data_IF_712853340469
#
_entry.id   IF_712853340469
#
_cell.length_a   1.000
_cell.length_b   1.000
_cell.length_c   1.000
_cell.angle_alpha   90.00
_cell.angle_beta   90.00
_cell.angle_gamma   90.00
#
_symmetry.space_group_name_H-M   'P 1'
#
loop_
_entity.id
_entity.type
_entity.pdbx_description
1 polymer ?
#
# COMPACT_ATOMS: atom_id res chain seq x y z
N UNK A 1 -28.99 -5.60 -26.43
CA UNK A 1 -29.40 -6.48 -25.15
C UNK A 1 -28.49 -6.37 -23.55
N UNK A 2 -27.65 -5.46 -23.41
CA UNK A 2 -26.95 -4.91 -22.67
C UNK A 2 -27.54 -3.82 -20.89
N UNK A 3 -28.65 -3.46 -22.10
CA UNK A 3 -29.81 -2.47 -20.95
C UNK A 3 -30.77 -3.10 -20.51
N UNK A 4 -30.65 -4.11 -20.76
CA UNK A 4 -31.93 -5.48 -19.59
C UNK A 4 -31.18 -6.28 -18.27
N UNK A 5 -30.23 -5.89 -18.24
CA UNK A 5 -29.39 -6.31 -17.04
C UNK A 5 -29.07 -5.59 -15.83
N UNK A 6 -28.47 -4.21 -16.54
CA UNK A 6 -28.77 -3.22 -15.27
C UNK A 6 -30.26 -3.07 -14.78
N UNK A 7 -31.20 -2.90 -15.43
CA UNK A 7 -32.44 -3.27 -15.00
C UNK A 7 -32.69 -4.26 -13.77
N UNK A 8 -32.67 -5.40 -14.03
CA UNK A 8 -32.53 -5.92 -13.05
C UNK A 8 -31.94 -6.02 -11.58
N UNK A 9 -30.82 -5.36 -11.57
CA UNK A 9 -30.07 -4.76 -10.46
C UNK A 9 -30.57 -3.46 -10.04
N UNK A 10 -31.47 -2.55 -10.82
CA UNK A 10 -32.27 -1.79 -10.17
C UNK A 10 -33.52 -1.73 -10.16
N UNK A 11 -34.04 -2.92 -10.60
CA UNK A 11 -35.46 -3.63 -9.76
C UNK A 11 -35.39 -4.06 -8.43
N UNK A 12 -34.11 -4.31 -7.67
CA UNK A 12 -33.90 -4.51 -6.53
C UNK A 12 -34.60 -3.56 -5.13
N UNK A 13 -35.36 -4.35 -4.07
CA UNK A 13 -35.42 -3.52 -3.09
C UNK A 13 -34.27 -2.59 -2.82
N UNK A 14 -33.91 -1.00 -2.71
CA UNK A 14 -33.28 -0.72 -2.26
C UNK A 14 -32.30 -1.23 -1.00
N UNK A 15 -33.39 -1.62 -0.31
CA UNK A 15 -32.57 -2.38 0.97
C UNK A 15 -31.95 -3.64 0.87
N UNK A 16 -32.28 -4.39 -0.26
CA UNK A 16 -31.27 -5.65 -0.34
C UNK A 16 -30.11 -5.24 -1.08
N UNK A 17 -30.35 -4.19 -1.95
CA UNK A 17 -28.99 -3.72 -2.68
C UNK A 17 -28.22 -3.18 -1.66
N UNK A 18 -28.43 -2.83 -0.57
CA UNK A 18 -28.05 -1.79 0.72
C UNK A 18 -27.02 -2.80 1.47
N UNK A 19 -27.84 -4.08 1.66
CA UNK A 19 -27.18 -4.95 2.62
C UNK A 19 -26.22 -5.72 1.88
N UNK A 20 -26.32 -5.93 0.69
CA UNK A 20 -25.07 -6.62 -0.55
C UNK A 20 -24.04 -6.19 -0.51
N UNK A 21 -24.39 -4.51 -0.67
CA UNK A 21 -23.06 -3.65 -0.80
C UNK A 21 -22.42 -3.92 0.87
N UNK A 22 -23.21 -3.84 1.93
CA UNK A 22 -22.93 -3.61 3.11
C UNK A 22 -21.53 -5.25 3.63
N UNK A 23 -22.38 -6.15 2.84
CA UNK A 23 -21.75 -7.34 2.76
C UNK A 23 -20.09 -7.56 2.04
N UNK A 24 -20.45 -6.94 0.53
CA UNK A 24 -19.19 -6.67 0.13
C UNK A 24 -17.71 -5.92 1.07
N UNK A 25 -18.53 -4.84 1.26
CA UNK A 25 -17.41 -4.14 2.57
C UNK A 25 -17.01 -4.72 3.18
N UNK A 26 -17.66 -5.54 3.99
CA UNK A 26 -17.18 -6.34 5.15
C UNK A 26 -16.70 -7.13 4.56
N UNK A 27 -16.80 -8.09 3.97
CA UNK A 27 -16.12 -8.97 3.41
C UNK A 27 -14.44 -8.28 2.82
N UNK A 28 -14.59 -7.28 2.16
CA UNK A 28 -13.40 -6.57 1.89
C UNK A 28 -12.66 -6.13 3.04
N UNK A 29 -13.27 -5.23 3.81
CA UNK A 29 -12.18 -5.00 5.33
C UNK A 29 -11.97 -6.50 6.30
N UNK A 30 -12.85 -7.39 6.41
CA UNK A 30 -11.95 -8.56 6.80
C UNK A 30 -10.68 -8.88 5.77
N UNK A 31 -10.79 -9.10 4.74
CA UNK A 31 -10.16 -9.72 3.68
C UNK A 31 -8.71 -8.85 3.40
N UNK A 32 -8.92 -7.44 4.03
CA UNK A 32 -7.69 -6.71 3.74
C UNK A 32 -6.83 -6.44 4.76
N UNK A 33 -7.86 -6.24 5.92
CA UNK A 33 -7.08 -6.41 7.43
C UNK A 33 -6.63 -7.44 7.69
N UNK A 34 -7.12 -8.73 7.38
CA UNK A 34 -6.18 -10.06 7.87
C UNK A 34 -4.56 -9.99 6.31
N UNK A 35 -4.88 -9.52 5.36
CA UNK A 35 -4.07 -9.52 4.48
C UNK A 35 -2.73 -8.70 4.88
N UNK A 36 -3.07 -7.46 5.21
CA UNK A 36 -2.33 -6.68 5.95
C UNK A 36 -1.42 -6.72 6.89
N UNK A 37 -2.22 -7.81 8.22
CA UNK A 37 -2.08 -8.13 9.28
C UNK A 37 -0.64 -9.07 9.25
N UNK A 38 -1.21 -10.23 7.69
CA UNK A 38 -0.08 -11.57 7.57
C UNK A 38 0.83 -10.94 6.94
N UNK A 39 0.53 -9.88 6.12
CA UNK A 39 2.17 -9.15 5.26
C UNK A 39 3.02 -8.51 6.30
N UNK A 40 2.80 -7.83 7.67
CA UNK A 40 3.85 -7.00 8.79
C UNK A 40 4.17 -8.29 9.24
N UNK A 41 3.28 -9.71 9.88
CA UNK A 41 3.56 -10.18 10.78
C UNK A 41 4.37 -11.14 10.54
N UNK A 42 3.93 -11.59 9.29
CA UNK A 42 5.23 -12.76 9.02
C UNK A 42 7.12 -12.27 8.65
N UNK A 43 7.25 -11.18 7.84
CA UNK A 43 8.45 -10.59 8.22
C UNK A 43 9.05 -9.95 9.45
N UNK A 44 7.77 -9.81 10.51
CA UNK A 44 8.21 -9.60 11.81
C UNK A 44 9.33 -10.79 12.87
N UNK A 45 8.06 -11.85 12.33
CA UNK A 45 8.19 -13.42 12.64
C UNK A 45 9.88 -13.77 12.40
N UNK A 46 9.71 -13.27 10.68
CA UNK A 46 11.33 -14.05 10.53
C UNK A 46 12.22 -13.26 10.96
N UNK A 47 12.08 -11.90 11.35
CA UNK A 47 13.00 -11.24 11.85
C UNK A 47 13.55 -11.30 12.73
N UNK A 48 12.26 -12.17 14.07
CA UNK A 48 12.49 -12.46 15.14
C UNK A 48 12.81 -13.30 15.44
N UNK A 49 13.08 -14.37 14.94
CA UNK A 49 14.08 -15.94 14.40
C UNK A 49 15.46 -15.91 14.03
N UNK A 50 15.12 -14.84 12.82
CA UNK A 50 16.76 -14.96 12.30
C UNK A 50 17.75 -13.71 12.81
N UNK A 51 17.32 -12.13 13.62
CA UNK A 51 18.16 -11.77 13.96
C UNK A 51 18.38 -10.44 12.77
N UNK A 52 17.94 -10.80 11.45
CA UNK A 52 18.79 -10.21 9.95
C UNK A 52 17.83 -9.31 9.86
N UNK A 53 18.21 -7.61 9.84
CA UNK A 53 17.19 -7.22 8.72
C UNK A 53 17.59 -7.30 7.25
N UNK A 54 18.64 -7.73 6.36
CA UNK A 54 19.08 -7.95 5.79
C UNK A 54 17.80 -9.52 5.17
N UNK A 55 17.63 -10.32 6.02
CA UNK A 55 16.53 -11.03 5.18
C UNK A 55 15.48 -10.32 5.43
N UNK A 56 15.15 -9.96 6.78
CA UNK A 56 13.71 -8.96 6.45
C UNK A 56 13.61 -8.55 5.24
N UNK A 57 14.52 -7.39 4.67
CA UNK A 57 14.24 -6.49 3.88
C UNK A 57 14.15 -7.29 2.28
N UNK A 58 15.23 -8.48 2.39
CA UNK A 58 15.27 -9.00 1.27
C UNK A 58 13.67 -10.00 0.83
N UNK A 59 12.97 -10.72 1.88
CA UNK A 59 12.07 -11.51 2.10
C UNK A 59 10.71 -10.94 1.45
N UNK A 60 10.44 -9.37 1.87
CA UNK A 60 9.66 -8.32 1.82
C UNK A 60 9.68 -8.18 0.01
N UNK A 61 10.74 -7.55 -0.46
CA UNK A 61 11.45 -6.77 -1.35
C UNK A 61 10.39 -8.03 -2.48
N UNK A 62 11.34 -9.44 -2.47
CA UNK A 62 11.15 -10.78 -3.38
C UNK A 62 9.26 -10.77 -3.18
N UNK A 63 8.83 -10.69 -2.32
CA UNK A 63 7.50 -11.19 -2.47
C UNK A 63 6.66 -9.93 -2.85
N UNK A 64 6.91 -8.80 -3.39
CA UNK A 64 6.21 -7.65 -3.56
C UNK A 64 6.51 -8.01 -5.41
N UNK A 65 6.79 -8.39 -6.15
CA UNK A 65 7.63 -8.85 -7.24
C UNK A 65 6.84 -9.58 -7.94
N UNK A 66 5.46 -10.90 -7.40
CA UNK A 66 4.45 -11.55 -7.66
C UNK A 66 3.03 -10.37 -7.55
N UNK A 67 3.04 -9.34 -7.05
CA UNK A 67 2.61 -8.48 -6.76
C UNK A 67 1.94 -7.58 -7.81
N UNK A 68 3.27 -6.84 -8.17
CA UNK A 68 3.51 -6.15 -9.34
C UNK A 68 3.38 -6.85 -10.47
N UNK A 69 3.72 -8.21 -11.03
CA UNK A 69 3.67 -8.86 -12.60
C UNK A 69 2.08 -9.32 -12.22
N UNK A 70 1.27 -9.10 -11.02
CA UNK A 70 -0.10 -9.91 -11.31
C UNK A 70 -1.10 -9.14 -11.50
N UNK A 71 -1.25 -7.65 -11.42
CA UNK A 71 -1.73 -6.54 -11.84
C UNK A 71 -1.98 -6.64 -13.15
N UNK A 72 -1.88 -6.45 -14.13
CA UNK A 72 -2.45 -7.10 -15.25
C UNK A 72 -3.45 -7.70 -15.52
N UNK A 73 -3.00 -8.75 -15.01
CA UNK A 73 -3.95 -9.96 -14.82
C UNK A 73 -5.01 -9.75 -14.06
N UNK A 74 -5.19 -8.89 -12.98
CA UNK A 74 -6.54 -8.20 -12.15
C UNK A 74 -7.22 -7.79 -12.69
N UNK A 75 -7.02 -6.70 -14.04
CA UNK A 75 -7.41 -6.23 -14.51
C UNK A 75 -8.68 -6.55 -15.43
N UNK A 76 -7.58 -7.93 -16.32
CA UNK A 76 -8.11 -9.11 -17.58
C UNK A 76 -8.84 -9.48 -16.55
N UNK A 77 -9.14 -10.25 -15.61
CA UNK A 77 -9.70 -10.80 -14.75
C UNK A 77 -11.21 -10.20 -14.32
N UNK A 78 -11.17 -8.67 -14.13
CA UNK A 78 -12.08 -8.16 -13.64
C UNK A 78 -12.87 -7.64 -15.04
N UNK A 79 -12.39 -7.48 -16.74
CA UNK A 79 -13.39 -7.84 -16.99
C UNK A 79 -14.07 -9.15 -17.70
N UNK A 80 -13.22 -10.12 -17.70
CA UNK A 80 -14.01 -11.21 -17.70
C UNK A 80 -15.68 -11.44 -17.28
N UNK A 81 -16.07 -10.99 -16.06
CA UNK A 81 -17.27 -10.85 -15.43
C UNK A 81 -17.81 -12.22 -14.43
N UNK A 82 -16.76 -12.99 -14.45
CA UNK A 82 -16.46 -13.85 -13.26
C UNK A 82 -16.16 -13.70 -11.94
N UNK A 83 -16.72 -12.39 -11.61
CA UNK A 83 -16.33 -11.78 -9.96
C UNK A 83 -16.82 -12.51 -8.82
N UNK A 84 -17.72 -13.48 -9.28
CA UNK A 84 -18.24 -14.31 -8.07
C UNK A 84 -17.11 -15.18 -7.86
N UNK A 85 -16.96 -16.01 -8.69
CA UNK A 85 -16.16 -17.54 -8.39
C UNK A 85 -14.97 -17.19 -8.91
N UNK A 86 -14.30 -15.87 -9.16
CA UNK A 86 -12.70 -15.27 -8.57
C UNK A 86 -12.83 -15.06 -7.50
N UNK A 87 -13.62 -14.65 -7.05
CA UNK A 87 -13.25 -13.59 -5.46
C UNK A 87 -13.16 -14.36 -4.53
N UNK A 88 -14.56 -15.75 -5.07
CA UNK A 88 -14.72 -17.00 -3.86
C UNK A 88 -13.40 -17.61 -3.81
N UNK A 89 -12.66 -18.17 -4.96
CA UNK A 89 -11.23 -18.90 -5.34
C UNK A 89 -10.19 -17.91 -4.78
N UNK A 90 -10.01 -16.75 -4.38
CA UNK A 90 -9.03 -15.59 -4.13
C UNK A 90 -9.11 -16.23 -2.96
N UNK A 91 -10.46 -16.00 -2.03
CA UNK A 91 -10.48 -16.38 -0.43
C UNK A 91 -10.39 -17.83 0.14
N UNK A 92 -10.47 -18.49 -0.27
CA UNK A 92 -10.39 -20.17 -0.65
C UNK A 92 -8.69 -20.14 -0.64
N UNK A 93 -7.82 -19.58 -1.53
CA UNK A 93 -6.65 -19.82 -1.73
C UNK A 93 -6.13 -18.59 -0.99
N UNK A 94 -6.24 -17.48 0.04
CA UNK A 94 -5.59 -17.30 1.13
C UNK A 94 -6.07 -18.29 2.34
N UNK A 95 -6.82 -18.71 2.69
CA UNK A 95 -7.71 -19.29 3.61
C UNK A 95 -6.69 -20.78 4.02
N UNK A 96 -6.27 -21.27 2.97
CA UNK A 96 -5.16 -22.68 2.57
C UNK A 96 -4.20 -22.52 2.34
N UNK A 97 -3.65 -20.62 2.21
CA UNK A 97 -1.95 -20.57 2.40
C UNK A 97 -1.65 -20.36 3.53
N UNK A 98 -2.96 -19.76 4.36
CA UNK A 98 -2.49 -19.37 5.38
C UNK A 98 -2.65 -20.53 6.61
N UNK A 99 -3.14 -21.90 6.29
CA UNK A 99 -3.40 -22.82 7.04
C UNK A 99 -2.18 -23.48 6.89
N UNK A 100 -1.36 -23.84 5.16
CA UNK A 100 -0.85 -24.74 4.93
C UNK A 100 0.61 -24.11 5.22
N UNK A 101 0.51 -22.73 5.65
CA UNK A 101 1.96 -22.09 6.13
C UNK A 101 1.98 -22.14 7.30
N UNK A 102 1.33 -22.95 7.95
CA UNK A 102 1.35 -23.48 9.76
C UNK A 102 2.21 -24.94 9.40
N UNK A 103 1.74 -26.03 8.40
CA UNK A 103 2.19 -27.18 8.35
C UNK A 103 3.60 -26.72 8.00
N UNK A 104 4.02 -26.24 6.59
CA UNK A 104 5.59 -26.46 6.10
C UNK A 104 6.48 -25.78 6.72
N UNK A 105 5.98 -24.47 7.92
CA UNK A 105 7.42 -24.23 8.33
C UNK A 105 7.71 -25.68 9.12
N UNK A 106 7.47 -26.51 9.81
CA UNK A 106 7.75 -27.35 9.98
C UNK A 106 8.70 -28.50 9.50
N UNK A 107 8.92 -28.36 7.83
CA UNK A 107 9.65 -29.32 6.94
C UNK A 107 10.69 -28.12 6.44
N UNK A 108 9.88 -26.82 5.84
CA UNK A 108 10.68 -26.24 5.35
C UNK A 108 11.54 -25.27 5.67
N UNK A 109 12.77 -24.56 5.50
CA UNK A 109 13.13 -23.24 5.82
C UNK A 109 12.00 -22.23 6.48
N UNK A 110 12.33 -21.60 6.80
CA UNK A 110 11.26 -20.22 7.32
C UNK A 110 11.10 -19.29 6.39
N UNK A 111 12.36 -18.85 6.03
CA UNK A 111 12.84 -17.67 5.24
C UNK A 111 11.57 -18.02 3.63
N UNK A 112 11.73 -19.32 3.29
CA UNK A 112 11.09 -19.70 2.70
C UNK A 112 9.14 -19.95 2.30
N UNK A 113 9.04 -20.50 3.45
CA UNK A 113 7.34 -20.68 3.71
C UNK A 113 7.31 -18.51 3.55
N UNK A 114 7.90 -18.00 4.50
CA UNK A 114 7.46 -16.60 4.31
C UNK A 114 7.36 -15.92 3.00
N UNK A 115 8.25 -16.02 2.42
CA UNK A 115 8.47 -15.76 0.84
C UNK A 115 7.39 -16.38 -0.11
N UNK A 116 6.91 -17.65 0.20
CA UNK A 116 5.99 -17.88 -0.50
C UNK A 116 4.61 -17.60 -0.24
N UNK A 117 4.22 -17.54 1.18
CA UNK A 117 3.25 -17.34 1.59
C UNK A 117 2.75 -15.79 1.09
N UNK A 118 3.87 -15.12 1.61
CA UNK A 118 3.48 -13.04 0.89
C UNK A 118 3.48 -13.13 -0.56
N UNK A 119 4.22 -13.53 -1.09
CA UNK A 119 3.96 -14.10 -2.85
C UNK A 119 2.66 -14.25 -3.11
N UNK A 120 2.20 -15.38 -2.22
CA UNK A 120 0.54 -15.27 -2.67
C UNK A 120 -0.13 -13.89 -2.26
N UNK A 121 -0.10 -14.01 -1.10
CA UNK A 121 -0.65 -12.80 -0.37
C UNK A 121 -0.60 -11.35 -1.51
N UNK A 122 0.06 -10.75 -1.80
CA UNK A 122 0.76 -9.64 -2.56
C UNK A 122 0.42 -9.90 -3.83
N UNK A 123 0.19 -11.43 -4.48
CA UNK A 123 -0.09 -11.95 -5.92
C UNK A 123 -2.44 -11.60 -6.05
N UNK A 124 -2.86 -11.99 -4.96
CA UNK A 124 -3.92 -12.22 -4.66
C UNK A 124 -4.24 -10.58 -4.48
N UNK A 125 -3.88 -9.66 -3.50
CA UNK A 125 -4.07 -8.45 -3.08
C UNK A 125 -4.05 -7.72 -4.92
N UNK A 126 -3.11 -7.95 -5.15
CA UNK A 126 -3.39 -7.34 -6.60
C UNK A 126 -4.33 -7.80 -7.77
N UNK A 127 -5.06 -8.73 -7.47
CA UNK A 127 -6.36 -9.35 -8.38
C UNK A 127 -7.37 -8.87 -7.87
N UNK A 128 -7.65 -8.74 -6.26
CA UNK A 128 -8.79 -8.39 -5.57
C UNK A 128 -8.71 -6.51 -5.63
N UNK A 129 -8.08 -5.75 -5.99
CA UNK A 129 -8.21 -4.93 -5.68
C UNK A 129 -9.26 -4.20 -6.89
N UNK A 130 -9.29 -4.17 -8.07
CA UNK A 130 -10.17 -3.69 -9.15
C UNK A 130 -10.91 -4.69 -9.47
N UNK A 131 -11.35 -5.39 -9.15
CA UNK A 131 -12.38 -6.62 -9.04
C UNK A 131 -13.40 -5.69 -7.54
N UNK A 132 -13.01 -6.05 -6.61
CA UNK A 132 -13.59 -5.07 -5.55
C UNK A 132 -14.27 -4.31 -6.08
N UNK A 133 -13.33 -3.06 -6.73
CA UNK A 133 -13.95 -1.36 -7.14
C UNK A 133 -14.67 -1.74 -7.84
N UNK A 134 -14.65 -2.58 -8.92
CA UNK A 134 -15.96 -2.25 -10.42
C UNK A 134 -16.81 -3.03 -9.95
N UNK A 135 -17.24 -4.14 -8.54
CA UNK A 135 -18.45 -4.46 -8.31
C UNK A 135 -19.06 -3.27 -7.15
N UNK A 136 -18.14 -2.83 -6.64
CA UNK A 136 -18.75 -2.10 -5.21
C UNK A 136 -19.13 -0.83 -6.15
N UNK A 137 -18.58 0.11 -7.54
CA UNK A 137 -19.25 1.35 -8.51
C UNK A 137 -20.50 0.11 -8.82
N UNK A 138 -20.99 -0.75 -9.74
CA UNK A 138 -21.68 -1.69 -10.07
C UNK A 138 -22.78 -1.66 -8.81
N UNK A 139 -23.27 -1.99 -7.85
CA UNK A 139 -23.29 -1.96 -6.74
C UNK A 139 -24.05 -0.94 -6.23
N UNK A 140 -23.27 0.24 -6.51
CA UNK A 140 -23.66 1.66 -5.89
C UNK A 140 -24.79 1.83 -6.74
N UNK A 141 -24.25 2.01 -7.97
CA UNK A 141 -24.94 2.74 -9.26
C UNK A 141 -24.11 3.93 -10.18
N UNK A 142 -24.15 4.31 -11.19
CA UNK A 142 -23.85 5.08 -11.81
C UNK A 142 -23.93 6.73 -11.56
N UNK A 143 -24.93 6.74 -10.53
CA UNK A 143 -24.89 8.42 -10.15
C UNK A 143 -24.54 8.72 -9.11
N UNK A 144 -23.48 7.21 -8.25
CA UNK A 144 -22.88 7.18 -6.31
C UNK A 144 -21.35 6.66 -7.09
N UNK A 145 -20.95 6.39 -8.54
CA UNK A 145 -19.46 6.26 -8.64
C UNK A 145 -18.61 6.75 -7.65
N UNK A 146 -18.04 7.98 -7.52
CA UNK A 146 -17.38 8.52 -6.80
C UNK A 146 -17.61 8.54 -5.25
N UNK A 147 -18.95 8.26 -4.71
CA UNK A 147 -19.14 7.45 -3.11
C UNK A 147 -18.68 6.55 -2.92
N UNK A 148 -18.70 5.62 -3.96
CA UNK A 148 -18.60 4.12 -3.78
C UNK A 148 -17.16 4.03 -4.11
N UNK A 149 -15.97 4.39 -4.44
CA UNK A 149 -14.89 4.92 -4.91
C UNK A 149 -14.37 5.08 -3.52
N UNK A 150 -15.01 6.22 -3.24
CA UNK A 150 -14.18 6.44 -1.50
C UNK A 150 -14.44 5.44 -0.79
N UNK A 151 -15.99 5.14 -1.00
CA UNK A 151 -16.09 3.87 0.60
C UNK A 151 -14.80 2.64 0.05
N UNK A 152 -14.63 2.05 -1.31
CA UNK A 152 -13.28 1.56 -1.04
C UNK A 152 -12.24 1.77 -1.05
N UNK A 153 -12.10 2.74 -1.24
CA UNK A 153 -10.44 3.42 -0.60
C UNK A 153 -10.49 3.69 1.05
N UNK A 154 -11.75 4.14 1.75
CA UNK A 154 -11.86 3.99 3.39
C UNK A 154 -11.73 2.93 3.78
N UNK A 155 -12.38 1.80 3.46
CA UNK A 155 -12.06 0.48 3.59
C UNK A 155 -10.76 0.05 3.55
N UNK A 156 -9.89 0.34 2.27
CA UNK A 156 -8.70 0.13 2.51
C UNK A 156 -7.54 0.81 3.37
N UNK A 157 -7.86 2.21 3.60
CA UNK A 157 -7.40 2.66 4.54
C UNK A 157 -7.61 2.33 6.19
N UNK A 158 -8.57 1.95 5.91
CA UNK A 158 -9.09 1.54 7.81
C UNK A 158 -7.84 -0.15 7.84
N UNK A 159 -8.03 -0.81 6.49
CA UNK A 159 -7.78 -2.37 6.57
C UNK A 159 -6.04 -2.10 7.11
N UNK A 160 -5.42 -1.07 6.55
CA UNK A 160 -4.32 -0.88 6.12
C UNK A 160 -3.49 -0.60 8.09
N UNK A 161 -4.16 0.35 8.67
CA UNK A 161 -3.87 1.07 9.90
C UNK A 161 -4.33 -0.42 11.10
N UNK A 162 -5.65 -1.26 10.94
CA UNK A 162 -6.09 -2.06 11.76
C UNK A 162 -5.04 -3.21 11.33
N UNK A 163 -4.76 -3.61 10.32
CA UNK A 163 -3.66 -4.69 9.75
C UNK A 163 -2.53 -5.16 10.75
N UNK A 164 -1.63 -4.09 10.76
CA UNK A 164 -0.69 -3.98 11.79
C UNK A 164 -1.07 -3.87 13.13
N UNK A 165 -1.85 -3.59 13.69
CA UNK A 165 -2.12 -3.63 14.87
C UNK A 165 -2.80 -4.69 15.67
N UNK A 166 -3.51 -5.58 14.29
CA UNK A 166 -4.35 -6.66 14.85
C UNK A 166 -3.45 -7.51 14.73
N UNK A 167 -2.49 -7.58 13.83
CA UNK A 167 -0.90 -9.04 13.19
C UNK A 167 0.21 -8.43 14.34
N UNK A 168 0.41 -7.65 15.09
CA UNK A 168 1.54 -7.06 15.93
C UNK A 168 0.87 -7.50 17.54
N UNK A 169 -0.27 -7.27 17.17
CA UNK A 169 -0.82 -7.82 18.80
C UNK A 169 -1.15 -9.20 18.85
N UNK A 170 -2.07 -10.29 18.19
CA UNK A 170 -1.92 -11.26 17.99
C UNK A 170 -0.84 -12.15 17.65
N UNK A 171 0.12 -11.94 17.25
CA UNK A 171 1.45 -12.25 16.99
C UNK A 171 2.27 -12.61 18.46
N UNK A 172 1.92 -11.11 18.76
CA UNK A 172 2.96 -10.81 20.13
C UNK A 172 2.41 -11.76 21.41
N UNK A 173 1.01 -11.80 21.32
CA UNK A 173 0.34 -12.32 22.54
C UNK A 173 0.00 -14.07 22.21
N UNK A 174 0.30 -14.11 21.24
CA UNK A 174 -0.59 -15.79 20.83
C UNK A 174 0.48 -16.58 20.11
N UNK A 175 1.11 -15.68 19.02
CA UNK A 175 2.12 -16.03 18.03
C UNK A 175 1.68 -15.91 16.97
N UNK A 176 2.33 -16.17 15.69
CA UNK A 176 2.36 -16.69 14.24
C UNK A 176 1.09 -17.53 14.02
N UNK A 177 0.92 -18.59 14.68
CA UNK A 177 -0.09 -19.80 14.60
C UNK A 177 -1.69 -19.44 14.57
N UNK A 178 -1.81 -18.67 15.53
CA UNK A 178 -2.63 -18.30 16.58
C UNK A 178 -3.27 -17.40 15.05
N UNK A 179 -2.24 -16.63 14.65
CA UNK A 179 -2.68 -15.46 13.67
C UNK A 179 -2.55 -16.29 12.56
N UNK A 180 -2.44 -16.80 12.27
CA UNK A 180 -2.89 -18.01 10.59
C UNK A 180 -4.20 -18.27 10.99
N UNK A 181 -4.35 -18.99 11.75
CA UNK A 181 -5.41 -19.58 12.02
C UNK A 181 -6.69 -18.54 12.11
N UNK A 182 -6.57 -17.45 12.92
CA UNK A 182 -7.70 -16.49 12.69
C UNK A 182 -8.06 -16.06 11.57
N UNK A 183 -6.32 -15.49 10.70
CA UNK A 183 -6.91 -14.93 9.40
C UNK A 183 -7.76 -15.79 8.02
N UNK A 184 -7.37 -16.94 8.86
CA UNK A 184 -7.63 -18.57 7.58
C UNK A 184 -9.25 -18.90 7.94
N UNK A 185 -9.98 -18.45 9.19
CA UNK A 185 -11.56 -18.16 9.58
C UNK A 185 -12.04 -16.78 8.86
N UNK A 186 -11.03 -15.92 8.80
CA UNK A 186 -11.68 -14.34 7.90
C UNK A 186 -11.77 -14.67 6.68
N UNK A 187 -10.69 -15.09 6.08
CA UNK A 187 -10.52 -15.41 5.05
C UNK A 187 -12.00 -16.39 4.54
N UNK A 188 -12.13 -17.26 4.78
CA UNK A 188 -13.23 -18.07 4.86
C UNK A 188 -14.47 -17.85 4.72
N UNK A 189 -15.06 -16.43 5.80
CA UNK A 189 -16.12 -15.73 6.05
C UNK A 189 -16.14 -14.94 4.89
N UNK A 190 -15.15 -14.39 4.64
CA UNK A 190 -15.35 -13.20 3.44
C UNK A 190 -15.51 -13.99 2.06
N UNK A 191 -14.83 -14.87 2.26
CA UNK A 191 -15.26 -16.08 0.74
C UNK A 191 -16.96 -16.28 0.77
N UNK A 192 -17.37 -16.45 1.66
CA UNK A 192 -18.40 -17.20 1.99
C UNK A 192 -19.81 -15.70 1.24
N UNK A 193 -18.84 -14.35 2.05
CA UNK A 193 -19.76 -13.31 2.02
C UNK A 193 -19.43 -13.00 0.45
N UNK A 194 -18.33 -12.83 0.00
CA UNK A 194 -18.61 -12.78 -1.23
C UNK A 194 -19.31 -13.65 -2.00
N UNK A 195 -19.74 -15.29 -1.79
CA UNK A 195 -20.54 -15.62 -2.36
C UNK A 195 -21.65 -15.36 -2.18
N UNK A 196 -22.41 -15.19 -1.22
CA UNK A 196 -23.32 -14.09 -0.88
C UNK A 196 -23.62 -13.06 -1.51
N UNK A 197 -23.35 -12.05 -1.26
CA UNK A 197 -22.87 -10.58 -2.22
C UNK A 197 -23.51 -10.35 -3.71
N UNK A 198 -22.75 -11.47 -4.49
CA UNK A 198 -22.46 -12.17 -5.63
C UNK A 198 -23.55 -12.96 -6.29
N UNK A 199 -24.31 -13.49 -5.47
CA UNK A 199 -25.26 -14.62 -5.91
C UNK A 199 -25.92 -14.13 -7.41
N UNK A 200 -26.33 -13.31 -7.43
CA UNK A 200 -27.36 -12.81 -8.82
C UNK A 200 -26.63 -12.62 -9.96
N UNK A 201 -24.78 -12.52 -9.90
CA UNK A 201 -24.33 -12.01 -11.20
C UNK A 201 -23.96 -13.35 -12.11
N UNK A 202 -24.68 -14.32 -11.71
CA UNK A 202 -23.79 -15.46 -12.13
C UNK A 202 -23.73 -16.22 -13.76
N UNK A 203 -24.89 -14.97 -14.84
CA UNK A 203 -25.14 -15.00 -16.04
C UNK A 203 -24.49 -13.69 -16.76
N UNK A 204 -23.03 -13.59 -16.94
CA UNK A 204 -22.54 -12.93 -17.80
C UNK A 204 -21.71 -13.11 -18.82
N UNK A 205 -22.34 -12.95 -20.13
CA UNK A 205 -21.47 -13.20 -21.37
C UNK A 205 -20.32 -12.76 -21.30
N UNK A 206 -19.17 -13.53 -21.71
CA UNK A 206 -18.23 -12.82 -22.33
C UNK A 206 -18.20 -11.50 -23.47
N UNK A 207 -17.78 -10.50 -23.12
CA UNK A 207 -17.35 -8.99 -24.02
C UNK A 207 -16.17 -9.45 -24.40
N UNK A 208 -15.91 -9.58 -26.30
CA UNK A 208 -15.20 -9.50 -27.26
C UNK A 208 -13.41 -9.51 -26.61
N UNK A 209 -13.18 -10.63 -26.82
CA UNK A 209 -11.22 -11.13 -27.40
C UNK A 209 -11.21 -10.30 -28.61
N UNK A 210 -10.25 -9.26 -27.85
CA UNK A 210 -9.74 -9.07 -29.24
C UNK A 210 -8.96 -7.47 -29.44
N UNK A 211 -9.32 -6.57 -28.38
CA UNK A 211 -9.05 -5.16 -28.12
C UNK A 211 -8.07 -4.79 -27.45
N UNK A 212 -7.48 -5.86 -26.34
CA UNK A 212 -6.71 -5.53 -25.15
C UNK A 212 -5.41 -4.80 -25.54
N UNK A 213 -4.65 -6.07 -26.34
CA UNK A 213 -3.23 -6.49 -25.97
C UNK A 213 -2.49 -4.62 -26.97
N UNK A 214 -2.53 -5.06 -28.00
CA UNK A 214 -2.27 -4.06 -29.00
C UNK A 214 -2.35 -2.63 -28.41
N UNK A 215 -3.37 -2.50 -27.99
CA UNK A 215 -3.86 -0.99 -27.38
C UNK A 215 -3.21 -0.64 -26.53
N UNK A 216 -2.71 -1.70 -25.45
CA UNK A 216 -2.11 -1.06 -23.64
C UNK A 216 -0.56 -1.19 -24.28
N UNK A 217 0.01 -1.87 -25.32
CA UNK A 217 1.29 -1.27 -25.05
C UNK A 217 1.95 -0.09 -26.36
N UNK A 218 0.80 0.21 -26.52
CA UNK A 218 1.01 1.56 -27.72
C UNK A 218 0.75 2.87 -26.84
N UNK A 219 -0.04 2.40 -25.93
CA UNK A 219 -0.57 3.68 -25.22
C UNK A 219 0.38 3.91 -24.02
N UNK A 220 0.99 2.75 -23.58
CA UNK A 220 2.18 3.02 -22.33
C UNK A 220 3.62 3.35 -22.84
N UNK A 221 3.38 3.16 -24.55
CA UNK A 221 4.73 3.89 -24.96
C UNK A 221 4.36 5.08 -25.13
N UNK A 222 3.21 5.63 -25.05
CA UNK A 222 2.87 7.04 -26.09
C UNK A 222 3.22 7.93 -24.47
N UNK A 223 2.88 7.02 -23.44
CA UNK A 223 2.84 7.86 -22.12
C UNK A 223 4.17 7.98 -21.41
N UNK A 224 5.26 7.15 -21.64
CA UNK A 224 6.62 7.27 -21.54
C UNK A 224 7.11 8.28 -22.21
N UNK A 225 6.78 8.52 -23.88
CA UNK A 225 7.26 9.10 -24.72
C UNK A 225 6.81 10.94 -24.60
N UNK A 226 5.91 10.83 -23.86
CA UNK A 226 5.28 11.78 -23.34
C UNK A 226 5.73 12.36 -22.53
N UNK A 227 6.20 11.70 -21.26
CA UNK A 227 6.93 12.03 -20.24
C UNK A 227 7.96 12.42 -20.52
N UNK A 228 8.99 11.54 -20.99
CA UNK A 228 10.47 11.66 -21.50
C UNK A 228 10.67 12.81 -22.29
N UNK A 229 10.05 13.40 -23.16
CA UNK A 229 9.59 14.69 -23.50
C UNK A 229 9.45 16.04 -22.89
N UNK A 230 8.93 15.85 -21.40
CA UNK A 230 8.89 16.78 -20.40
C UNK A 230 9.75 16.52 -19.28
N UNK A 231 10.61 17.15 -18.81
CA UNK A 231 12.06 16.65 -18.52
C UNK A 231 11.96 17.31 -16.93
N UNK A 232 10.55 18.32 -16.56
CA UNK A 232 10.01 18.94 -15.59
C UNK A 232 9.20 17.48 -14.53
N UNK A 233 8.48 16.99 -15.75
CA UNK A 233 7.71 16.18 -15.29
C UNK A 233 8.53 14.73 -14.67
N UNK A 234 9.14 14.49 -15.82
CA UNK A 234 10.30 13.30 -15.28
C UNK A 234 10.89 13.44 -13.89
N UNK A 235 11.56 14.74 -13.98
CA UNK A 235 12.64 15.16 -12.83
C UNK A 235 11.48 15.05 -11.32
N UNK A 236 10.52 15.93 -11.17
CA UNK A 236 9.47 15.72 -10.14
C UNK A 236 8.94 13.90 -9.69
N UNK A 237 8.61 13.01 -10.91
CA UNK A 237 8.69 11.84 -10.71
C UNK A 237 10.06 11.03 -10.07
N UNK A 238 10.87 11.41 -10.55
CA UNK A 238 12.36 10.51 -10.01
C UNK A 238 12.26 11.26 -8.56
N UNK A 239 11.91 12.55 -8.09
CA UNK A 239 12.21 13.10 -7.14
C UNK A 239 11.32 12.24 -6.12
N UNK A 240 9.78 11.92 -6.37
CA UNK A 240 9.08 11.38 -5.39
C UNK A 240 9.47 10.08 -5.31
N UNK A 241 10.03 9.34 -6.50
CA UNK A 241 10.47 8.00 -6.12
C UNK A 241 12.09 8.11 -5.41
N UNK A 242 12.85 8.95 -5.35
CA UNK A 242 13.87 9.01 -4.07
C UNK A 242 12.66 9.17 -2.68
N UNK A 243 12.34 10.26 -2.33
CA UNK A 243 11.36 10.57 -1.16
C UNK A 243 10.80 9.31 -0.87
N UNK A 244 9.96 8.30 -1.68
CA UNK A 244 9.54 7.40 -1.38
C UNK A 244 10.26 6.19 -1.00
N UNK A 245 11.47 5.77 -1.65
CA UNK A 245 12.69 5.40 -0.86
C UNK A 245 13.37 5.66 0.06
N UNK A 246 13.54 7.06 0.43
CA UNK A 246 13.67 7.60 2.12
C UNK A 246 12.98 7.25 2.71
N UNK A 247 11.35 7.63 2.65
CA UNK A 247 10.80 7.21 3.64
C UNK A 247 10.46 5.41 4.11
N UNK A 248 10.92 4.24 2.88
CA UNK A 248 10.87 3.14 3.50
C UNK A 248 12.06 2.80 4.63
N UNK A 249 13.07 3.71 4.58
CA UNK A 249 13.59 3.31 5.99
C UNK A 249 13.05 3.36 7.20
N UNK A 250 11.92 4.26 7.40
CA UNK A 250 11.05 4.76 8.48
C UNK A 250 10.33 3.13 8.95
N UNK A 251 9.74 2.74 7.60
CA UNK A 251 8.83 1.26 7.80
C UNK A 251 9.26 0.30 8.48
N UNK A 252 10.95 0.08 7.25
CA UNK A 252 11.89 -0.91 8.02
C UNK A 252 12.40 -0.73 9.31
N UNK A 253 12.61 0.36 9.28
CA UNK A 253 13.31 0.60 10.90
C UNK A 253 11.88 0.68 11.96
N UNK A 254 10.82 0.23 12.12
CA UNK A 254 10.01 0.28 13.07
C UNK A 254 10.36 -1.24 13.38
N UNK A 255 10.44 -2.07 12.92
CA UNK A 255 10.54 -3.36 13.93
C UNK A 255 11.80 -3.22 14.34
N UNK A 256 12.96 -2.81 13.35
CA UNK A 256 14.40 -2.88 14.08
C UNK A 256 14.58 -2.25 15.42
N UNK A 257 14.28 -1.38 15.05
CA UNK A 257 14.41 -0.31 16.48
C UNK A 257 13.90 -0.44 17.81
N UNK A 258 12.40 -0.97 17.34
CA UNK A 258 11.62 -1.46 18.81
C UNK A 258 11.91 -2.58 19.46
N UNK A 259 12.23 -3.85 18.27
CA UNK A 259 12.24 -5.09 19.04
C UNK A 259 14.08 -5.23 19.56
N UNK A 260 14.97 -5.06 18.53
CA UNK A 260 16.34 -4.85 18.32
C UNK A 260 17.23 -4.13 18.85
N UNK A 261 16.68 -2.82 18.51
CA UNK A 261 17.90 -1.85 19.68
C UNK A 261 17.53 -1.50 21.12
N UNK A 262 16.00 -1.57 20.97
CA UNK A 262 15.22 -1.09 22.73
C UNK A 262 14.76 -2.55 22.97
N UNK A 263 15.24 -3.59 22.21
CA UNK A 263 14.26 -4.91 22.95
C UNK A 263 12.87 -4.95 23.78
N UNK A 264 12.01 -3.94 23.24
CA UNK A 264 10.51 -3.87 23.37
C UNK A 264 10.07 -5.27 22.76
N UNK A 265 8.65 -5.86 22.90
CA UNK A 265 7.92 -6.75 22.34
C UNK A 265 7.45 -6.63 21.01
N UNK A 266 7.68 -7.30 20.46
CA UNK A 266 6.55 -6.92 18.71
C UNK A 266 5.84 -6.07 19.09
N UNK A 267 4.34 -6.42 20.06
CA UNK A 267 3.20 -5.67 19.72
C UNK A 267 3.46 -4.09 20.03
N UNK A 268 4.65 -3.53 20.23
CA UNK A 268 5.20 -1.80 20.62
C UNK A 268 5.25 -1.55 19.36
N UNK A 269 5.47 -2.55 18.30
CA UNK A 269 5.92 -2.23 17.11
C UNK A 269 4.21 -1.53 16.48
N UNK A 270 3.46 -2.53 16.40
CA UNK A 270 2.07 -1.91 16.33
C UNK A 270 1.31 -0.50 16.63
N UNK A 271 1.96 0.02 17.58
CA UNK A 271 2.37 1.24 18.45
C UNK A 271 2.56 2.59 17.37
N UNK A 272 4.16 2.17 17.16
CA UNK A 272 4.73 2.59 15.82
C UNK A 272 3.39 3.30 14.64
N UNK A 273 3.26 1.55 14.26
CA UNK A 273 2.33 2.07 12.82
C UNK A 273 1.03 2.24 12.71
N UNK A 274 0.80 2.44 13.98
CA UNK A 274 -0.68 3.57 14.63
C UNK A 274 -0.38 4.74 14.09
N UNK A 275 0.63 5.27 14.63
CA UNK A 275 1.15 6.50 14.56
C UNK A 275 1.47 6.83 13.50
N UNK A 276 2.34 6.48 12.53
CA UNK A 276 2.53 6.33 11.39
C UNK A 276 1.42 6.71 10.38
N UNK A 277 0.11 5.49 10.59
CA UNK A 277 -1.06 5.21 9.85
C UNK A 277 -1.98 6.85 10.19
N UNK A 278 -2.01 6.94 10.96
CA UNK A 278 -2.79 8.38 11.84
C UNK A 278 -2.18 9.21 11.30
N UNK A 279 -0.86 8.99 11.60
CA UNK A 279 -0.20 10.73 10.89
C UNK A 279 -0.43 10.67 9.18
N UNK A 280 -0.85 9.56 8.21
CA UNK A 280 -0.58 9.67 6.54
C UNK A 280 -2.47 9.97 6.60
N UNK A 281 -3.11 9.51 7.35
CA UNK A 281 -4.94 10.00 7.48
C UNK A 281 -4.70 11.62 7.76
N UNK A 282 -4.49 12.04 8.97
CA UNK A 282 -4.22 13.21 9.45
C UNK A 282 -3.29 14.61 7.86
N UNK A 283 -2.34 13.89 7.39
CA UNK A 283 -2.11 14.21 6.30
C UNK A 283 -2.89 14.78 5.01
N UNK A 284 -3.05 13.63 4.48
CA UNK A 284 -4.17 13.82 3.71
C UNK A 284 -5.35 14.25 3.66
N UNK A 285 -6.03 14.16 4.76
CA UNK A 285 -7.49 14.75 5.61
C UNK A 285 -6.64 16.64 5.50
N UNK A 286 -6.42 17.08 6.23
CA UNK A 286 -6.00 18.18 6.01
C UNK A 286 -5.61 18.99 4.38
N UNK A 287 -5.23 18.35 3.50
CA UNK A 287 -5.20 18.69 2.27
C UNK A 287 -6.78 18.64 1.92
N UNK A 288 -7.50 17.89 2.30
CA UNK A 288 -9.04 17.72 1.70
C UNK A 288 -9.47 18.74 2.30
N UNK A 289 -9.26 18.98 3.84
CA UNK A 289 -10.24 20.14 4.17
C UNK A 289 -9.40 21.96 4.50
N UNK A 290 -8.45 22.02 3.81
CA UNK A 290 -7.76 23.02 3.71
C UNK A 290 -6.77 23.12 2.45
N UNK A 291 -7.61 23.04 0.60
CA UNK A 291 -7.04 22.69 -0.44
C UNK A 291 -6.44 24.15 -0.64
N UNK A 292 -6.75 24.99 -0.35
CA UNK A 292 -5.94 26.92 -0.60
C UNK A 292 -4.52 26.65 0.07
N UNK A 293 -4.45 26.06 0.92
CA UNK A 293 -3.25 25.97 1.53
C UNK A 293 -1.93 25.37 1.53
N UNK A 294 -2.10 24.50 1.11
CA UNK A 294 -1.54 23.28 0.53
C UNK A 294 -1.38 23.86 -1.31
N UNK A 295 0.44 23.63 -1.56
CA UNK A 295 0.10 23.87 -3.26
C UNK A 295 1.30 23.03 -3.74
N UNK A 296 2.03 22.85 -4.78
CA UNK A 296 2.85 22.01 -5.52
C UNK A 296 4.16 22.95 -5.25
N UNK A 297 3.96 24.57 -4.67
CA UNK A 297 4.68 25.34 -4.73
C UNK A 297 5.69 25.41 -3.28
N UNK A 298 4.61 24.94 -2.64
CA UNK A 298 5.27 24.70 -0.88
C UNK A 298 6.26 23.36 -0.43
N UNK A 299 5.97 22.11 -1.65
CA UNK A 299 7.01 20.75 -1.65
C UNK A 299 8.31 21.00 -0.46
N UNK A 300 8.77 22.05 -0.96
CA UNK A 300 10.31 22.31 -0.21
C UNK A 300 10.45 22.41 1.12
N UNK A 301 8.74 23.11 1.24
CA UNK A 301 8.84 23.35 2.67
C UNK A 301 8.19 22.22 3.65
N UNK A 302 7.71 21.22 2.90
CA UNK A 302 6.66 19.81 3.47
C UNK A 302 8.03 18.89 3.61
N UNK A 303 9.13 18.54 2.76
CA UNK A 303 10.50 17.77 2.98
C UNK A 303 10.76 18.74 4.27
N UNK A 304 11.39 19.94 3.97
CA UNK A 304 11.81 20.37 4.80
C UNK A 304 10.81 19.97 6.47
N UNK A 305 9.76 19.94 6.69
CA UNK A 305 9.35 19.36 7.92
C UNK A 305 9.29 18.36 7.90
N UNK A 306 9.41 17.31 7.08
CA UNK A 306 9.57 16.07 7.07
C UNK A 306 11.18 15.45 7.75
N UNK A 307 12.26 16.84 7.08
CA UNK A 307 13.35 16.73 8.25
C UNK A 307 13.65 16.80 9.55
N UNK A 308 12.36 17.87 9.88
CA UNK A 308 12.55 17.91 11.19
C UNK A 308 11.62 17.17 12.28
N UNK A 309 10.82 16.15 11.70
CA UNK A 309 10.65 15.09 12.47
C UNK A 309 11.49 14.06 12.53
N UNK A 310 12.61 13.63 11.26
CA UNK A 310 13.47 12.97 11.56
C UNK A 310 14.83 13.40 12.19
N UNK A 311 15.22 14.63 12.31
CA UNK A 311 16.22 14.85 12.83
C UNK A 311 16.19 14.87 14.73
N UNK A 312 14.81 14.85 15.27
CA UNK A 312 14.97 14.49 16.97
C UNK A 312 15.38 12.83 17.18
N UNK A 313 14.93 11.97 16.09
CA UNK A 313 15.14 10.70 16.17
C UNK A 313 16.30 10.68 16.46
N UNK A 314 17.32 11.01 15.29
CA UNK A 314 18.55 10.50 15.16
C UNK A 314 19.13 11.01 16.72
N UNK A 315 18.96 12.28 16.96
CA UNK A 315 19.35 12.87 18.62
C UNK A 315 19.19 11.62 19.46
N UNK A 316 17.57 11.24 19.40
CA UNK A 316 17.32 10.32 20.81
C UNK A 316 17.76 8.51 20.76
N UNK A 317 18.35 8.31 19.28
CA UNK A 317 18.87 7.26 19.06
C UNK A 317 20.08 7.39 19.38
N UNK A 318 21.09 8.70 19.55
CA UNK A 318 22.50 8.66 19.78
C UNK A 318 22.43 9.03 21.47
N UNK A 319 21.43 9.36 22.08
CA UNK A 319 21.78 10.19 23.63
C UNK A 319 20.43 9.64 24.09
N UNK A 320 19.71 9.57 23.67
CA UNK A 320 18.33 8.93 24.54
C UNK A 320 17.92 7.94 25.72
N UNK A 321 17.32 7.95 26.41
CA UNK A 321 16.97 6.38 27.32
C UNK A 321 15.84 6.03 26.58
N UNK A 322 15.59 4.95 26.50
CA UNK A 322 14.89 3.55 25.61
C UNK A 322 13.25 4.14 25.71
N UNK A 323 12.79 4.25 26.84
CA UNK A 323 11.41 5.23 26.10
C UNK A 323 11.22 6.58 25.85
N UNK A 324 11.92 7.01 25.80
CA UNK A 324 12.58 8.88 25.01
C UNK A 324 12.80 8.43 23.60
N UNK A 325 13.37 7.25 23.13
CA UNK A 325 13.66 6.94 22.02
C UNK A 325 12.74 6.37 21.32
N UNK A 326 11.81 5.58 22.01
CA UNK A 326 10.26 5.10 21.58
C UNK A 326 9.65 5.98 21.19
N UNK A 327 8.86 7.08 22.66
CA UNK A 327 8.04 7.95 22.32
C UNK A 327 8.38 8.99 20.87
N UNK A 328 9.34 9.15 21.45
CA UNK A 328 9.82 10.21 20.10
C UNK A 328 10.34 9.64 18.45
N UNK A 329 10.14 8.35 18.60
CA UNK A 329 10.45 7.57 16.82
C UNK A 329 8.81 7.28 16.55
N UNK A 330 8.01 7.18 17.48
CA UNK A 330 6.71 7.22 17.67
C UNK A 330 5.83 8.90 17.14
N UNK A 331 6.42 9.50 17.83
CA UNK A 331 5.68 10.90 17.53
C UNK A 331 6.53 11.75 16.43
N UNK A 332 7.60 11.52 16.07
CA UNK A 332 8.70 11.86 15.04
C UNK A 332 8.11 10.89 13.57
N UNK A 333 8.02 9.65 13.40
CA UNK A 333 7.43 8.76 12.89
C UNK A 333 6.05 9.57 12.43
N UNK A 334 5.39 9.45 12.91
CA UNK A 334 3.60 9.97 12.64
C UNK A 334 3.59 11.17 12.46
N UNK A 335 4.74 12.44 12.82
CA UNK A 335 4.83 13.88 12.07
C UNK A 335 5.53 13.56 10.79
N UNK A 336 6.70 12.72 10.12
CA UNK A 336 6.50 12.24 9.05
C UNK A 336 5.89 12.08 8.09
N UNK A 337 5.01 11.30 8.68
CA UNK A 337 3.93 10.91 7.97
C UNK A 337 3.00 11.54 7.18
N UNK A 338 2.76 12.27 8.22
CA UNK A 338 1.96 13.60 7.92
C UNK A 338 2.37 14.58 6.74
N UNK A 339 3.51 14.78 6.74
CA UNK A 339 4.09 15.83 5.56
C UNK A 339 4.47 15.48 4.60
N UNK A 340 4.54 13.79 4.59
CA UNK A 340 5.31 12.99 3.45
C UNK A 340 3.78 12.74 2.53
N UNK A 341 2.94 12.45 3.34
CA UNK A 341 1.14 12.50 2.79
C UNK A 341 0.85 13.80 2.36
N UNK A 342 1.14 15.09 2.28
CA UNK A 342 0.53 15.97 1.84
C UNK A 342 1.35 15.82 0.52
N UNK A 343 2.90 15.88 0.98
CA UNK A 343 3.98 15.58 -0.63
C UNK A 343 3.71 14.91 -1.41
N UNK A 344 2.76 13.37 -1.28
CA UNK A 344 2.19 12.58 -2.13
C UNK A 344 1.20 13.24 -3.04
N UNK A 345 0.39 13.81 -2.05
CA UNK A 345 -1.09 14.35 -2.65
C UNK A 345 -0.96 15.53 -3.38
N UNK A 346 0.15 16.41 -3.39
CA UNK A 346 0.57 17.89 -4.11
C UNK A 346 1.36 17.11 -5.61
N UNK A 347 2.03 16.20 -5.17
CA UNK A 347 2.95 15.86 -6.64
C UNK A 347 2.38 15.38 -7.60
N UNK A 348 0.76 14.03 -6.92
CA UNK A 348 -0.11 13.67 -7.84
C UNK A 348 -0.93 14.48 -8.42
N UNK A 349 -1.72 15.51 -7.43
CA UNK A 349 -1.94 16.52 -8.14
C UNK A 349 -1.74 17.47 -9.05
N UNK A 350 -0.06 18.06 -8.80
CA UNK A 350 0.55 18.27 -9.66
C UNK A 350 0.47 17.25 -11.82
N UNK A 351 0.86 16.53 -11.25
CA UNK A 351 1.19 15.17 -12.52
C UNK A 351 -0.01 15.57 -13.11
N UNK A 352 -1.56 15.67 -12.46
CA UNK A 352 -2.66 15.28 -12.91
C UNK A 352 -3.09 17.08 -13.68
N UNK A 353 -3.38 17.66 -13.23
CA UNK A 353 -3.04 19.20 -13.56
C UNK A 353 -2.33 19.72 -14.79
N UNK A 354 -0.97 19.19 -15.25
CA UNK A 354 -0.10 19.11 -15.87
C UNK A 354 -0.45 18.30 -17.49
N UNK A 355 -0.86 17.10 -17.07
CA UNK A 355 -0.36 15.80 -18.44
C UNK A 355 -2.43 15.94 -18.89
N UNK A 356 -2.20 15.94 -20.47
CA UNK A 356 -3.46 16.03 -20.72
C UNK A 356 -5.05 15.39 -20.40
N UNK A 357 -6.01 15.71 -20.66
CA UNK A 357 -7.17 15.16 -20.02
C UNK A 357 -7.11 13.90 -20.10
N UNK A 358 -6.52 13.22 -22.06
CA UNK A 358 -6.52 12.52 -22.69
C UNK A 358 -5.77 10.82 -22.32
N UNK A 359 -4.50 11.76 -21.48
CA UNK A 359 -3.25 10.72 -21.42
C UNK A 359 -3.57 10.50 -19.61
N UNK A 360 -3.94 11.41 -18.96
CA UNK A 360 -4.14 11.43 -17.45
C UNK A 360 -4.07 10.54 -16.84
N UNK A 361 -4.79 9.32 -17.33
CA UNK A 361 -4.74 7.70 -16.39
C UNK A 361 -3.96 7.06 -16.87
N UNK A 362 -3.03 7.77 -18.30
CA UNK A 362 -2.04 6.96 -18.97
C UNK A 362 -0.64 7.35 -18.13
N UNK A 363 -0.41 8.55 -17.93
CA UNK A 363 0.58 9.14 -17.55
C UNK A 363 0.61 8.72 -15.81
N UNK A 364 -0.38 8.92 -14.87
CA UNK A 364 -0.42 8.20 -13.38
C UNK A 364 -0.02 7.24 -13.40
N UNK A 365 -0.14 5.90 -14.40
CA UNK A 365 -0.68 4.62 -14.17
C UNK A 365 1.29 4.17 -14.41
N UNK A 366 1.82 4.92 -14.86
CA UNK A 366 3.54 5.24 -15.23
C UNK A 366 4.45 5.42 -13.96
N UNK A 367 3.72 6.74 -13.12
CA UNK A 367 4.05 7.26 -12.30
C UNK A 367 4.04 6.34 -10.86
N UNK A 368 2.47 5.55 -10.90
CA UNK A 368 2.46 4.87 -9.80
C UNK A 368 3.48 3.77 -9.92
N UNK A 369 3.79 3.10 -11.24
CA UNK A 369 4.59 1.62 -11.56
C UNK A 369 5.81 2.85 -10.83
N UNK A 370 6.74 3.97 -11.40
CA UNK A 370 7.86 4.20 -11.04
C UNK A 370 8.27 4.10 -9.57
N UNK A 371 6.82 4.86 -8.63
CA UNK A 371 6.64 5.03 -7.01
C UNK A 371 6.93 3.61 -6.73
N UNK A 372 6.15 2.42 -6.72
CA UNK A 372 5.98 1.11 -7.02
C UNK A 372 7.28 0.58 -6.54
N UNK A 373 8.14 0.64 -7.64
CA UNK A 373 9.54 0.17 -7.99
C UNK A 373 10.27 0.34 -7.30
N UNK A 374 10.56 1.78 -6.68
CA UNK A 374 11.13 1.98 -5.36
C UNK A 374 10.96 1.22 -3.94
N UNK A 375 9.91 0.89 -4.02
CA UNK A 375 9.34 -0.10 -2.29
C UNK A 375 10.81 -1.64 -2.56
N UNK A 376 10.15 -2.12 -3.41
CA UNK A 376 11.15 -3.02 -3.01
C UNK A 376 12.79 -2.68 -3.16
N UNK A 377 13.37 -1.95 -4.13
CA UNK A 377 14.71 -1.31 -3.85
C UNK A 377 15.41 -0.90 -2.62
N UNK A 378 14.63 -0.09 -1.31
CA UNK A 378 14.53 0.38 -0.79
C UNK A 378 14.51 -0.27 0.68
N UNK A 379 13.34 -1.22 0.47
CA UNK A 379 13.33 -2.72 1.20
C UNK A 379 14.92 -3.19 1.30
N UNK A 380 15.41 -3.72 0.31
CA UNK A 380 16.48 -4.44 0.23
C UNK A 380 18.01 -3.49 0.97
N UNK A 381 17.66 -2.26 0.35
CA UNK A 381 18.94 -1.17 0.94
C UNK A 381 18.88 -0.91 2.22
N UNK A 382 17.46 -0.97 2.64
CA UNK A 382 17.48 -0.40 4.15
C UNK A 382 17.59 -1.66 5.19
N UNK A 383 16.82 -3.20 4.52
CA UNK A 383 17.46 -4.46 5.24
C UNK A 383 19.14 -4.07 5.37
N UNK A 384 19.95 -4.23 4.24
CA UNK A 384 21.45 -4.45 4.86
C UNK A 384 21.65 -3.46 5.47
N UNK A 385 20.94 -2.07 5.26
CA UNK A 385 21.96 -0.83 6.01
C UNK A 385 21.92 -0.99 7.09
N UNK A 386 20.89 -1.66 8.00
CA UNK A 386 20.19 -1.69 9.25
C UNK A 386 20.86 -2.73 9.90
N UNK A 387 21.42 -3.64 9.25
CA UNK A 387 22.56 -5.16 9.47
C UNK A 387 24.37 -4.25 10.15
N UNK A 388 24.32 -3.61 8.69
CA UNK A 388 25.60 -3.19 8.86
C UNK A 388 25.86 -1.57 9.76
N UNK A 389 24.62 -1.24 9.60
CA UNK A 389 25.04 0.76 10.38
C UNK A 389 24.25 0.35 11.70
N UNK A 390 24.84 1.60 12.78
CA UNK A 390 23.72 1.66 13.67
C UNK A 390 22.36 2.56 12.97
N UNK A 391 21.09 2.58 13.80
CA UNK A 391 20.51 3.15 13.34
C UNK A 391 20.21 4.56 13.45
N UNK A 392 21.03 5.15 14.16
CA UNK A 392 21.21 6.37 14.39
C UNK A 392 22.09 7.17 12.67
N UNK A 393 22.81 6.21 11.92
CA UNK A 393 23.80 6.41 11.14
C UNK A 393 22.80 6.25 9.56
N UNK A 394 21.95 4.95 9.93
CA UNK A 394 20.71 5.23 8.81
C UNK A 394 19.86 5.79 8.77
N UNK A 395 19.20 6.53 9.77
CA UNK A 395 18.63 7.70 9.98
C UNK A 395 19.08 9.59 9.38
N UNK A 396 20.33 9.32 9.52
CA UNK A 396 21.54 10.63 9.36
C UNK A 396 21.24 10.61 8.16
N UNK A 397 21.52 9.09 7.02
CA UNK A 397 21.55 9.12 5.76
C UNK A 397 20.56 9.73 4.98
N UNK A 398 19.71 8.67 5.53
CA UNK A 398 18.29 9.15 5.17
C UNK A 398 17.41 10.71 4.76
N UNK A 399 18.06 11.15 6.11
CA UNK A 399 18.38 13.28 6.39
C UNK A 399 18.60 13.79 5.36
N UNK A 400 20.08 12.91 5.05
CA UNK A 400 20.88 13.44 3.87
C UNK A 400 20.38 13.73 2.50
N UNK A 401 19.71 12.67 2.14
CA UNK A 401 19.09 12.29 1.20
C UNK A 401 18.10 13.50 0.96
N UNK A 402 17.19 13.09 1.72
CA UNK A 402 15.93 14.21 2.02
C UNK A 402 16.32 15.82 1.60
N UNK A 403 17.28 16.18 2.36
CA UNK A 403 18.09 17.47 2.46
C UNK A 403 18.40 17.71 0.66
N UNK A 404 19.59 16.83 0.27
CA UNK A 404 19.95 16.75 -0.63
C UNK A 404 18.45 16.79 -1.95
N UNK A 405 17.68 15.76 -1.82
CA UNK A 405 16.37 16.11 -2.53
C UNK A 405 15.96 17.50 -2.73
N UNK A 406 15.78 17.97 -1.18
CA UNK A 406 15.13 19.45 -1.33
C UNK A 406 15.89 20.66 -2.26
N UNK A 407 16.90 20.59 -1.78
CA UNK A 407 17.98 21.36 -2.50
C UNK A 407 17.78 21.30 -3.99
N UNK A 408 17.78 19.80 -4.99
CA UNK A 408 17.79 19.88 -5.57
C UNK A 408 16.30 20.31 -7.03
N UNK A 409 15.39 19.88 -5.81
CA UNK A 409 13.60 20.55 -5.97
C UNK A 409 13.85 21.76 -6.05
N UNK A 410 14.51 22.80 -4.92
CA UNK A 410 14.40 23.86 -4.96
C UNK A 410 15.15 24.52 -6.23
N UNK A 411 16.41 23.90 -6.43
CA UNK A 411 17.13 24.20 -7.62
C UNK A 411 16.49 24.30 -9.16
N UNK A 412 15.42 22.93 -9.46
CA UNK A 412 14.76 22.77 -10.32
C UNK A 412 13.73 23.75 -10.88
N UNK A 413 12.82 24.04 -9.38
CA UNK A 413 11.23 25.47 -9.40
C UNK A 413 12.04 26.55 -9.85
N UNK A 414 13.34 27.38 -9.59
CA UNK A 414 13.87 28.36 -9.98
C UNK A 414 14.40 28.39 -11.41
N UNK A 415 14.41 27.32 -12.01
CA UNK A 415 14.74 26.99 -13.33
C UNK A 415 13.63 27.56 -14.06
N UNK A 416 13.09 26.35 -13.40
CA UNK A 416 11.04 26.04 -14.30
C UNK A 416 10.72 27.57 -14.52
N UNK A 417 10.59 28.30 -13.40
CA UNK A 417 9.69 29.99 -12.89
C UNK A 417 10.86 30.93 -13.85
N UNK A 418 12.26 30.24 -14.31
CA UNK A 418 12.99 31.67 -15.42
C UNK A 418 12.58 31.41 -16.49
N UNK A 419 11.74 29.97 -16.74
CA UNK A 419 11.35 29.69 -18.23
C UNK A 419 10.14 29.59 -18.30
N UNK A 420 9.60 30.30 -17.67
CA UNK A 420 7.82 30.60 -17.74
C UNK A 420 7.48 31.72 -17.52
#
# INVERSE_FOLDING_TARGET
MAGLRDVRVLLEPKTVRSIRLAELLVAQLCTYSMLSALCFAYPLYLFDCSGSSTLYGAVVATAFIPGVLATPAGGILADRGRHREVLVALGIALMTASLLSILMKRSLPLAVVVVAILCVQYGVQSLLKPMLQIETVRMAGEEKVERATALVSQVTMVSNILGPVVGTAVYGCFGIDALCTIASVAFAISALLFGGALKQNASSETMGDGATRTTCRNDFRESIRYLLQNASLVAVILLAAVLNLALIGLTIGAPIIVTKHLGMQSSCVGIVEVAMGLGGLAGSGLVGIWPHRFSFNGICRYVAMICFGVAPIIVTLLFGVDVCVFTVFAVGSAWVMVWASITSVEIIAFVQRVAPTELCGKVLSVVYMVLSCATPIGQLTYGVAYDRWTPAIVFAAMLAVLTLTTALFYRLKNRLRRLS
#
